data_IF_978644986575
#
_entry.id   IF_978644986575
#
_cell.length_a   1.000
_cell.length_b   1.000
_cell.length_c   1.000
_cell.angle_alpha   90.00
_cell.angle_beta   90.00
_cell.angle_gamma   90.00
#
_symmetry.space_group_name_H-M   'P 1'
#
loop_
_entity.id
_entity.type
_entity.pdbx_description
1 polymer ?
#
# COMPACT_ATOMS: atom_id res chain seq x y z
N UNK A 1 -12.38 -11.22 2.36
CA UNK A 1 -11.28 -10.37 1.76
C UNK A 1 -9.61 -10.65 2.20
N UNK A 2 -8.73 -11.01 0.91
CA UNK A 2 -7.10 -10.94 1.87
C UNK A 2 -6.80 -9.70 1.73
N UNK A 3 -5.81 -9.43 2.06
CA UNK A 3 -4.53 -8.25 2.25
C UNK A 3 -3.36 -8.65 1.21
N UNK A 4 -3.79 -7.44 0.17
CA UNK A 4 -2.95 -7.34 -1.00
C UNK A 4 -1.70 -6.24 -0.02
N UNK A 5 -0.43 -7.32 -0.77
CA UNK A 5 1.05 -6.01 -0.78
C UNK A 5 1.24 -5.39 -1.99
N UNK A 6 1.33 -4.25 -2.05
CA UNK A 6 2.35 -3.42 -2.93
C UNK A 6 3.48 -2.99 -2.53
N UNK A 7 4.26 -3.36 -3.52
CA UNK A 7 5.25 -1.90 -3.96
C UNK A 7 5.22 -1.01 -4.83
N UNK A 8 5.23 0.26 -4.40
CA UNK A 8 4.47 1.68 -5.05
C UNK A 8 5.68 2.38 -5.90
N UNK A 9 6.17 2.66 -7.26
CA UNK A 9 7.17 3.75 -7.05
C UNK A 9 6.13 5.15 -8.03
N UNK A 10 6.46 6.21 -7.69
CA UNK A 10 5.40 7.09 -7.38
C UNK A 10 5.79 7.95 -8.96
N UNK A 11 7.04 8.44 -9.16
CA UNK A 11 7.58 8.51 -10.44
C UNK A 11 8.72 7.51 -11.36
N UNK A 12 8.99 8.04 -12.53
CA UNK A 12 8.43 9.58 -13.04
C UNK A 12 6.35 9.06 -13.37
N UNK A 13 6.21 7.58 -13.72
CA UNK A 13 5.16 7.03 -13.92
C UNK A 13 4.83 6.38 -12.48
N UNK A 14 3.66 6.09 -12.34
CA UNK A 14 3.16 5.91 -10.93
C UNK A 14 3.30 3.83 -11.23
N UNK A 15 4.02 3.03 -10.75
CA UNK A 15 4.03 1.53 -11.12
C UNK A 15 3.49 1.04 -9.66
N UNK A 16 2.56 0.27 -9.85
CA UNK A 16 2.45 -0.78 -9.31
C UNK A 16 2.73 -2.53 -9.14
N UNK A 17 3.34 -2.66 -8.14
CA UNK A 17 3.87 -3.87 -7.95
C UNK A 17 3.67 -4.71 -7.30
N UNK A 18 2.79 -5.93 -6.94
CA UNK A 18 2.11 -7.31 -6.46
C UNK A 18 3.25 -7.66 -5.81
N UNK A 19 3.15 -7.88 -4.55
CA UNK A 19 4.48 -9.03 -3.81
C UNK A 19 3.95 -9.89 -3.42
N UNK A 20 2.91 -9.96 -2.81
CA UNK A 20 1.95 -11.27 -2.29
C UNK A 20 0.65 -10.86 -1.85
N UNK A 21 0.01 -12.03 -1.13
CA UNK A 21 -1.68 -11.98 -0.63
C UNK A 21 -1.50 -12.41 0.61
N UNK A 22 -2.01 -12.51 1.76
CA UNK A 22 -2.27 -13.13 2.83
C UNK A 22 -3.96 -12.84 3.48
N UNK A 23 -4.35 -14.06 3.94
CA UNK A 23 -5.75 -14.09 4.08
C UNK A 23 -5.97 -13.35 5.55
N UNK A 24 -4.89 -13.26 6.43
CA UNK A 24 -5.20 -12.55 7.67
C UNK A 24 -4.12 -10.77 7.61
N UNK A 25 -4.38 -10.05 8.64
CA UNK A 25 -3.96 -8.93 8.78
C UNK A 25 -3.05 -9.23 9.74
N UNK A 26 -2.63 -9.92 10.38
CA UNK A 26 -1.55 -10.73 11.41
C UNK A 26 -0.39 -10.70 10.04
N UNK A 27 -0.74 -11.70 9.48
CA UNK A 27 0.35 -12.14 8.32
C UNK A 27 0.66 -11.22 7.65
N UNK A 28 -0.11 -10.54 7.21
CA UNK A 28 0.31 -9.30 6.20
C UNK A 28 0.74 -7.80 6.68
N UNK A 29 0.71 -7.22 8.08
CA UNK A 29 1.10 -6.69 8.76
C UNK A 29 2.50 -6.97 9.00
N UNK A 30 2.90 -8.33 9.64
CA UNK A 30 4.22 -8.61 9.97
C UNK A 30 4.89 -8.40 8.61
N UNK A 31 4.73 -8.99 7.65
CA UNK A 31 5.30 -8.76 6.26
C UNK A 31 5.97 -7.40 6.07
N UNK A 32 4.67 -6.51 5.67
CA UNK A 32 4.62 -5.13 5.59
C UNK A 32 6.06 -4.41 6.24
N UNK A 33 5.76 -4.80 7.47
CA UNK A 33 7.19 -4.69 8.57
C UNK A 33 8.63 -5.12 7.71
N UNK A 34 8.58 -6.28 8.05
CA UNK A 34 9.82 -6.77 7.05
C UNK A 34 9.91 -6.06 6.13
N UNK A 35 9.38 -6.24 5.21
CA UNK A 35 9.34 -5.47 3.60
C UNK A 35 10.34 -3.57 3.68
N UNK A 36 9.50 -3.09 4.81
CA UNK A 36 9.99 -2.23 4.74
C UNK A 36 11.12 -1.54 5.51
N UNK A 37 11.46 -2.55 6.33
CA UNK A 37 13.02 -2.68 6.81
C UNK A 37 14.21 -2.97 5.82
N UNK A 38 13.30 -4.34 4.85
CA UNK A 38 14.44 -4.16 3.77
C UNK A 38 14.43 -3.12 2.60
N UNK A 39 13.82 -2.58 2.96
CA UNK A 39 13.77 -1.12 2.03
C UNK A 39 14.85 0.13 2.16
N UNK A 40 15.10 -0.05 3.71
CA UNK A 40 16.23 1.33 3.52
C UNK A 40 16.04 1.85 4.02
N UNK A 41 16.47 3.14 4.21
CA UNK A 41 15.59 4.66 4.65
C UNK A 41 15.79 5.83 3.84
N UNK A 42 15.99 5.75 2.76
CA UNK A 42 15.66 6.10 1.52
C UNK A 42 15.09 5.73 0.14
N UNK A 43 14.09 4.74 0.17
CA UNK A 43 13.43 4.00 -0.74
C UNK A 43 12.64 4.62 -1.61
N UNK A 44 13.02 4.33 -3.24
CA UNK A 44 12.34 4.55 -4.15
C UNK A 44 10.78 4.41 -4.69
N UNK A 45 10.62 3.84 -3.42
CA UNK A 45 9.18 2.92 -3.77
C UNK A 45 8.74 2.65 -2.17
N UNK A 46 7.51 2.71 -2.12
CA UNK A 46 6.49 2.31 -1.05
C UNK A 46 5.81 1.51 -1.03
N UNK A 47 5.87 0.52 0.52
CA UNK A 47 5.02 -0.76 0.90
C UNK A 47 3.76 -0.14 1.37
N UNK A 48 2.40 -0.75 0.07
CA UNK A 48 1.20 -0.64 0.75
C UNK A 48 0.74 -1.99 0.53
N UNK A 49 -0.23 -1.66 1.83
CA UNK A 49 -1.24 -3.28 1.69
C UNK A 49 -2.64 -2.29 2.09
N UNK A 50 -3.53 -3.18 1.05
CA UNK A 50 -4.71 -2.84 1.06
C UNK A 50 -5.61 -4.09 1.63
N UNK A 51 -6.80 -4.35 1.84
CA UNK A 51 -7.76 -5.13 1.74
C UNK A 51 -8.48 -5.12 1.05
N UNK A 52 -8.82 -6.01 0.31
CA UNK A 52 -9.80 -6.16 -1.11
C UNK A 52 -10.27 -7.25 -1.22
N UNK A 53 -11.39 -7.27 -2.02
CA UNK A 53 -12.36 -8.46 -2.26
C UNK A 53 -11.22 -8.78 -3.44
N UNK A 54 -10.59 -8.43 -4.77
CA UNK A 54 -9.95 -9.01 -5.81
C UNK A 54 -8.48 -8.14 -5.88
N UNK A 55 -7.55 -8.55 -6.91
CA UNK A 55 -6.25 -8.19 -7.31
C UNK A 55 -6.79 -6.37 -8.05
N UNK A 56 -7.75 -6.82 -8.90
CA UNK A 56 -8.11 -5.63 -9.84
C UNK A 56 -9.31 -5.14 -8.89
N UNK A 57 -9.81 -5.16 -7.56
CA UNK A 57 -10.12 -4.13 -6.60
C UNK A 57 -9.01 -3.37 -5.76
N UNK A 58 -8.18 -4.01 -5.42
CA UNK A 58 -6.85 -3.85 -5.08
C UNK A 58 -6.16 -2.70 -5.42
N UNK A 59 -5.90 -2.49 -7.07
CA UNK A 59 -5.49 -1.60 -7.59
C UNK A 59 -6.14 -0.52 -8.07
N UNK A 60 -7.28 -0.57 -7.95
CA UNK A 60 -8.24 0.38 -8.15
C UNK A 60 -8.47 1.56 -7.48
N UNK A 61 -8.64 0.79 -5.93
CA UNK A 61 -8.31 1.35 -4.46
C UNK A 61 -6.81 1.57 -4.31
N UNK A 62 -5.79 1.42 -4.96
CA UNK A 62 -4.62 2.34 -4.99
C UNK A 62 -3.98 3.52 -6.10
N UNK A 63 -5.31 3.40 -7.13
CA UNK A 63 -5.35 4.64 -8.04
C UNK A 63 -6.21 5.57 -7.79
N UNK A 64 -7.22 5.28 -6.78
CA UNK A 64 -7.66 6.56 -6.56
C UNK A 64 -6.94 7.87 -6.09
N UNK A 65 -7.53 9.15 -6.73
CA UNK A 65 -6.96 10.03 -5.70
C UNK A 65 -8.07 10.52 -4.55
N UNK A 66 -7.29 10.37 -3.71
CA UNK A 66 -8.09 10.75 -2.33
C UNK A 66 -7.92 12.50 -2.41
N UNK A 67 -9.29 13.03 -1.86
CA UNK A 67 -8.87 14.40 -1.42
C UNK A 67 -8.28 14.51 -0.31
N UNK A 68 -7.41 15.35 0.42
CA UNK A 68 -6.76 15.99 1.41
C UNK A 68 -8.05 15.96 2.34
N UNK A 69 -7.64 15.36 3.68
CA UNK A 69 -8.99 15.48 4.86
C UNK A 69 -8.66 16.55 5.06
N UNK A 70 -10.51 17.00 5.09
CA UNK A 70 -10.26 18.31 6.03
C UNK A 70 -9.52 18.65 6.99
N UNK A 71 -8.84 19.84 6.97
CA UNK A 71 -7.95 20.66 7.97
C UNK A 71 -8.93 20.55 9.28
N UNK A 72 -8.85 20.40 10.25
CA UNK A 72 -9.66 20.92 11.18
C UNK A 72 -9.03 21.84 12.20
N UNK A 73 -9.60 22.78 11.89
CA UNK A 73 -9.04 24.48 11.96
C UNK A 73 -8.71 24.00 13.92
N UNK A 74 -7.73 23.74 14.64
CA UNK A 74 -7.71 24.54 15.66
C UNK A 74 -8.58 25.60 16.66
N UNK A 75 -9.37 25.54 17.19
CA UNK A 75 -10.34 26.74 17.87
C UNK A 75 -9.69 27.22 18.85
#
# INVERSE_FOLDING_TARGET
MPYFIYSITARPIKMLKKIEQHDSYRGASARVKQLRNELGENPQALIKMIHAETELHAEDLLNEVRDPAPVLGDD
#
